data_IF_370942236734
#
_entry.id   IF_370942236734
#
_cell.length_a   1.000
_cell.length_b   1.000
_cell.length_c   1.000
_cell.angle_alpha   90.00
_cell.angle_beta   90.00
_cell.angle_gamma   90.00
#
_symmetry.space_group_name_H-M   'P 1'
#
loop_
_entity.id
_entity.type
_entity.pdbx_description
1 polymer ?
#
# COMPACT_ATOMS: atom_id res chain seq x y z
N UNK A 1 32.53 6.93 20.28
CA UNK A 1 31.93 6.83 18.96
C UNK A 1 30.35 7.54 18.70
N UNK A 2 29.75 7.62 19.64
CA UNK A 2 28.23 7.76 19.42
C UNK A 2 27.96 9.39 19.20
N UNK A 3 28.92 9.61 19.70
CA UNK A 3 28.45 11.45 19.74
C UNK A 3 29.94 12.17 18.67
N UNK A 4 29.95 11.22 17.78
CA UNK A 4 31.03 11.61 16.91
C UNK A 4 30.56 12.08 15.68
N UNK A 5 30.24 13.37 14.57
CA UNK A 5 30.10 13.27 13.72
C UNK A 5 30.24 12.37 12.45
N UNK A 6 29.41 11.99 11.41
CA UNK A 6 29.15 10.96 10.67
C UNK A 6 30.19 11.08 9.23
N UNK A 7 31.09 10.49 8.81
CA UNK A 7 31.99 11.46 7.69
C UNK A 7 32.13 10.40 6.97
N UNK A 8 31.73 9.15 6.87
CA UNK A 8 31.44 8.39 5.14
C UNK A 8 29.80 7.46 5.52
N UNK A 9 29.68 7.39 4.16
CA UNK A 9 28.73 6.61 4.21
C UNK A 9 27.81 5.63 5.02
N UNK A 10 28.75 4.94 5.20
CA UNK A 10 28.42 3.83 6.07
C UNK A 10 28.13 4.03 7.44
N UNK A 11 28.74 4.82 7.79
CA UNK A 11 28.50 6.04 9.35
C UNK A 11 26.81 6.51 8.90
N UNK A 12 27.03 6.81 8.14
CA UNK A 12 25.46 7.45 8.05
C UNK A 12 24.23 6.87 8.15
N UNK A 13 24.44 5.72 7.35
CA UNK A 13 23.73 4.55 7.31
C UNK A 13 23.11 4.07 8.50
N UNK A 14 24.62 3.91 9.69
CA UNK A 14 24.40 3.00 10.25
C UNK A 14 24.50 3.64 11.99
N UNK A 15 25.02 4.95 12.21
CA UNK A 15 24.55 5.81 13.00
C UNK A 15 23.68 6.85 12.87
N UNK A 16 23.09 7.43 11.92
CA UNK A 16 22.36 8.66 12.17
C UNK A 16 20.74 7.67 11.74
N UNK A 17 20.59 6.92 11.13
CA UNK A 17 19.79 6.23 10.41
C UNK A 17 18.77 5.04 11.26
N UNK A 18 20.01 4.10 11.85
CA UNK A 18 19.90 3.04 12.60
C UNK A 18 20.37 2.31 13.95
N UNK A 19 21.02 4.05 14.85
CA UNK A 19 21.60 3.87 16.13
C UNK A 19 21.18 2.62 16.67
N UNK A 20 20.15 2.17 17.02
CA UNK A 20 19.57 1.37 18.17
C UNK A 20 19.75 -0.28 17.64
N UNK A 21 19.52 -0.63 16.51
CA UNK A 21 19.91 -1.80 15.51
C UNK A 21 21.42 -1.60 15.52
N UNK A 22 22.01 -0.85 15.09
CA UNK A 22 23.41 -0.76 15.01
C UNK A 22 24.17 -1.20 16.38
N UNK A 23 23.52 -0.59 17.73
CA UNK A 23 23.92 -1.11 19.19
C UNK A 23 23.71 -2.48 19.36
N UNK A 24 23.02 -2.89 19.02
CA UNK A 24 22.50 -4.41 19.23
C UNK A 24 23.32 -4.96 18.18
N UNK A 25 23.60 -4.93 17.34
CA UNK A 25 24.59 -5.12 16.89
C UNK A 25 26.23 -5.69 16.82
N UNK A 26 26.69 -4.43 17.67
CA UNK A 26 27.78 -4.04 18.39
C UNK A 26 27.84 -5.40 19.87
N UNK A 27 26.60 -5.03 20.48
CA UNK A 27 26.33 -5.99 21.99
C UNK A 27 26.34 -7.59 21.41
N UNK A 28 25.80 -7.88 20.28
CA UNK A 28 26.14 -9.22 19.91
C UNK A 28 26.90 -9.53 19.50
N UNK A 29 27.91 -8.50 18.73
CA UNK A 29 29.31 -8.63 17.83
C UNK A 29 30.51 -9.09 19.70
N UNK A 30 30.13 -8.85 20.66
CA UNK A 30 30.96 -8.49 22.23
C UNK A 30 30.61 -9.67 22.85
N UNK A 31 29.72 -10.73 22.36
CA UNK A 31 29.42 -11.92 23.14
C UNK A 31 28.26 -11.96 24.13
N UNK A 32 27.81 -10.69 24.32
CA UNK A 32 26.69 -10.27 24.70
C UNK A 32 25.43 -11.20 24.37
N UNK A 33 24.18 -11.66 25.16
CA UNK A 33 22.83 -12.29 24.31
C UNK A 33 21.74 -10.99 24.59
N UNK A 34 21.19 -10.83 23.43
CA UNK A 34 19.95 -10.29 23.88
C UNK A 34 18.98 -11.15 23.10
N UNK A 35 17.91 -11.13 24.69
CA UNK A 35 16.63 -11.46 24.72
C UNK A 35 15.41 -10.33 24.40
N UNK A 36 14.07 -11.16 23.76
CA UNK A 36 13.23 -10.56 23.73
C UNK A 36 12.06 -11.18 24.78
N UNK A 37 11.61 -9.90 25.82
CA UNK A 37 10.73 -10.01 26.85
C UNK A 37 9.37 -9.44 26.50
N UNK A 38 7.96 -10.58 26.41
CA UNK A 38 7.04 -10.40 26.35
C UNK A 38 5.88 -9.07 27.18
N UNK A 39 6.83 -9.08 28.17
CA UNK A 39 6.15 -8.10 29.71
C UNK A 39 7.26 -6.67 29.41
N UNK A 40 8.04 -6.51 28.57
CA UNK A 40 8.78 -4.97 28.28
C UNK A 40 7.50 -4.22 27.80
N UNK A 41 7.26 -3.33 28.02
CA UNK A 41 6.27 -2.07 27.73
C UNK A 41 7.14 -1.24 26.96
N UNK A 42 6.90 -0.74 25.81
CA UNK A 42 7.02 0.09 25.23
C UNK A 42 5.87 1.15 24.22
N UNK A 43 5.68 2.34 24.79
CA UNK A 43 4.85 3.28 23.83
C UNK A 43 5.31 4.09 22.56
N UNK A 44 4.64 4.30 21.59
CA UNK A 44 5.40 4.65 20.06
C UNK A 44 4.16 5.61 19.36
N UNK A 45 4.33 6.56 19.13
CA UNK A 45 3.86 6.80 17.71
C UNK A 45 3.63 6.15 16.26
N UNK A 46 2.24 5.96 15.86
CA UNK A 46 2.06 5.16 14.90
C UNK A 46 1.97 6.18 13.97
N UNK A 47 2.61 6.06 12.70
CA UNK A 47 2.40 6.86 11.37
C UNK A 47 0.83 7.42 11.11
N UNK A 48 0.62 8.46 11.02
CA UNK A 48 -1.30 8.85 10.39
C UNK A 48 -1.40 8.84 8.73
N UNK A 49 -0.04 9.56 8.15
CA UNK A 49 -0.43 9.49 6.92
C UNK A 49 1.00 8.98 6.82
N UNK A 50 0.65 9.02 5.05
CA UNK A 50 1.71 7.89 4.15
C UNK A 50 2.87 8.42 4.01
N UNK A 51 3.42 9.84 3.98
CA UNK A 51 4.66 10.39 3.84
C UNK A 51 5.09 10.23 5.28
N UNK A 52 4.69 10.35 6.11
CA UNK A 52 5.43 10.10 7.50
C UNK A 52 5.58 8.58 7.09
N UNK A 53 4.82 7.61 6.94
CA UNK A 53 5.19 5.77 7.04
C UNK A 53 6.26 5.90 5.89
N UNK A 54 6.47 6.01 4.65
CA UNK A 54 7.24 6.46 3.87
C UNK A 54 8.27 6.88 4.29
N UNK A 55 8.71 7.97 4.68
CA UNK A 55 9.84 8.53 5.42
C UNK A 55 10.28 7.31 6.48
N UNK A 56 9.57 7.05 6.90
CA UNK A 56 9.50 6.01 8.13
C UNK A 56 10.92 4.65 7.60
N UNK A 57 10.37 4.39 6.49
CA UNK A 57 10.46 2.84 6.05
C UNK A 57 11.64 3.26 4.85
N UNK A 58 12.05 4.40 4.16
CA UNK A 58 13.12 4.27 3.47
C UNK A 58 14.03 5.08 4.76
N UNK A 59 14.18 5.43 5.88
CA UNK A 59 15.34 5.24 7.00
C UNK A 59 15.69 3.51 7.32
N UNK A 60 14.39 2.95 7.52
CA UNK A 60 14.79 1.60 8.03
C UNK A 60 15.24 0.64 7.35
N UNK A 61 14.53 0.42 5.92
CA UNK A 61 14.87 0.09 5.21
C UNK A 61 17.02 -0.36 4.85
N UNK A 62 17.70 0.44 4.28
CA UNK A 62 18.87 0.63 4.43
C UNK A 62 19.72 0.50 5.73
N UNK A 63 18.97 0.83 6.67
CA UNK A 63 20.09 0.90 8.12
C UNK A 63 19.50 -0.86 8.45
N UNK A 64 18.94 -1.34 8.14
CA UNK A 64 18.60 -2.91 8.31
C UNK A 64 19.44 -3.69 7.58
N UNK A 65 19.19 -3.40 6.34
CA UNK A 65 20.72 -4.08 5.25
C UNK A 65 21.59 -3.84 6.08
N UNK A 66 22.35 -2.50 6.24
CA UNK A 66 23.52 -2.26 6.22
C UNK A 66 23.97 -3.08 7.39
N UNK A 67 23.17 -3.03 8.21
CA UNK A 67 23.25 -4.28 9.85
C UNK A 67 23.57 -5.48 9.78
N UNK A 68 22.68 -6.10 8.69
CA UNK A 68 22.89 -7.32 8.22
C UNK A 68 24.23 -7.55 7.53
N UNK A 69 24.63 -6.62 6.59
CA UNK A 69 25.40 -6.57 5.74
C UNK A 69 27.18 -6.73 6.89
N UNK A 70 26.64 -5.88 8.13
CA UNK A 70 28.20 -5.54 9.09
C UNK A 70 28.41 -6.97 9.53
N UNK A 71 27.24 -7.39 10.33
CA UNK A 71 26.81 -9.24 11.34
C UNK A 71 27.56 -10.20 10.36
N UNK A 72 26.91 -10.28 8.95
CA UNK A 72 27.78 -11.12 7.92
C UNK A 72 28.96 -10.85 7.68
N UNK A 73 29.60 -9.59 7.79
CA UNK A 73 30.89 -9.38 7.49
C UNK A 73 31.88 -10.00 8.45
N UNK A 74 31.00 -9.83 9.70
CA UNK A 74 31.90 -10.41 11.41
C UNK A 74 31.40 -11.81 11.96
N UNK A 75 30.73 -12.42 10.65
CA UNK A 75 30.14 -13.59 11.24
C UNK A 75 31.15 -14.55 11.91
N UNK A 76 32.52 -15.21 11.58
CA UNK A 76 33.21 -16.76 12.08
C UNK A 76 33.64 -15.90 13.75
N UNK A 77 33.96 -14.35 13.57
CA UNK A 77 34.24 -14.23 14.88
C UNK A 77 33.06 -13.90 15.89
N UNK A 78 31.93 -13.23 15.70
CA UNK A 78 30.77 -13.13 16.52
C UNK A 78 30.10 -14.80 16.83
N UNK A 79 30.46 -15.68 16.27
CA UNK A 79 29.64 -17.13 16.52
C UNK A 79 30.79 -17.58 17.37
N UNK A 80 32.10 -17.37 16.86
CA UNK A 80 33.40 -17.91 18.22
C UNK A 80 33.14 -17.05 19.41
N UNK A 81 32.60 -15.99 19.30
CA UNK A 81 32.21 -15.24 20.57
C UNK A 81 31.17 -15.03 21.38
N UNK A 82 30.28 -15.51 20.52
CA UNK A 82 28.75 -15.58 21.55
C UNK A 82 27.83 -16.84 20.93
N UNK A 83 27.76 -17.70 21.80
CA UNK A 83 27.58 -18.73 21.78
C UNK A 83 25.92 -19.23 21.47
N UNK A 84 25.23 -18.29 21.64
CA UNK A 84 23.40 -18.05 21.41
C UNK A 84 23.24 -17.44 19.93
N UNK A 85 24.72 -17.17 19.07
CA UNK A 85 24.32 -16.99 17.76
C UNK A 85 24.98 -17.93 16.88
N UNK A 86 23.86 -19.06 16.28
CA UNK A 86 24.36 -20.67 15.88
C UNK A 86 24.83 -20.27 14.27
N UNK A 87 25.53 -20.90 13.56
CA UNK A 87 26.28 -20.94 12.19
C UNK A 87 25.00 -21.51 11.30
N UNK A 88 24.22 -21.74 11.55
CA UNK A 88 22.95 -22.03 11.15
C UNK A 88 22.11 -21.01 10.54
N UNK A 89 21.87 -20.27 11.85
CA UNK A 89 21.20 -18.71 11.66
C UNK A 89 22.22 -17.84 10.59
N UNK A 90 23.88 -18.11 11.16
CA UNK A 90 23.91 -16.89 9.99
C UNK A 90 24.14 -17.43 8.28
N UNK A 91 24.08 -18.95 7.97
CA UNK A 91 23.83 -19.48 6.51
C UNK A 91 22.27 -18.86 5.91
N UNK A 92 21.24 -18.73 7.29
CA UNK A 92 20.25 -18.46 6.54
C UNK A 92 20.29 -16.95 6.30
N UNK A 93 20.82 -16.06 6.85
CA UNK A 93 20.83 -14.48 6.84
C UNK A 93 21.35 -14.36 5.45
N UNK A 94 22.92 -15.44 5.20
CA UNK A 94 23.46 -15.23 4.05
C UNK A 94 22.60 -15.64 2.98
N UNK A 95 21.65 -16.33 2.85
CA UNK A 95 20.56 -16.77 1.59
C UNK A 95 19.97 -15.94 1.79
N UNK A 96 19.20 -15.13 2.30
CA UNK A 96 18.40 -14.13 2.40
C UNK A 96 18.69 -12.86 1.73
N UNK A 97 19.96 -12.54 1.57
CA UNK A 97 20.26 -11.18 0.98
C UNK A 97 19.91 -11.53 -0.68
N UNK A 98 20.51 -12.26 -0.94
CA UNK A 98 20.37 -12.20 -2.51
C UNK A 98 18.91 -12.65 -2.81
N UNK A 99 18.10 -13.79 -1.88
CA UNK A 99 16.87 -13.95 -2.55
C UNK A 99 16.21 -11.79 -2.42
N UNK A 100 16.53 -11.29 -1.40
CA UNK A 100 15.88 -9.52 -1.80
C UNK A 100 16.39 -8.87 -3.21
N UNK A 101 17.89 -9.50 -3.35
CA UNK A 101 18.23 -8.29 -4.67
C UNK A 101 17.83 -8.97 -5.82
N UNK A 102 17.80 -10.46 -5.81
CA UNK A 102 17.57 -11.44 -7.36
C UNK A 102 16.26 -11.70 -7.84
N UNK A 103 15.26 -11.52 -6.51
CA UNK A 103 13.65 -11.78 -6.61
C UNK A 103 12.56 -10.81 -6.20
N UNK A 104 13.25 -10.12 -5.57
CA UNK A 104 12.22 -8.87 -4.93
C UNK A 104 12.32 -7.95 -5.50
N UNK A 105 13.43 -7.00 -5.93
CA UNK A 105 14.19 -5.87 -7.07
C UNK A 105 13.16 -6.05 -8.15
N UNK A 106 13.60 -7.28 -9.02
CA UNK A 106 12.90 -7.23 -10.24
C UNK A 106 11.63 -7.92 -10.40
N UNK A 107 10.75 -8.40 -9.33
CA UNK A 107 9.34 -8.16 -9.54
C UNK A 107 8.83 -6.57 -9.36
N UNK A 108 9.15 -5.84 -8.68
CA UNK A 108 8.80 -4.35 -8.24
C UNK A 108 9.18 -3.69 -9.63
N UNK A 109 10.44 -3.64 -10.51
CA UNK A 109 10.77 -3.19 -11.59
C UNK A 109 10.30 -3.79 -12.86
N UNK A 110 9.78 -4.71 -12.46
CA UNK A 110 9.60 -5.46 -14.20
C UNK A 110 8.44 -6.08 -14.02
N UNK A 111 7.54 -6.16 -12.99
CA UNK A 111 6.00 -6.10 -12.45
C UNK A 111 5.32 -4.89 -12.42
N UNK A 112 5.40 -4.67 -11.12
CA UNK A 112 4.71 -3.77 -10.67
C UNK A 112 4.56 -2.58 -11.32
N UNK A 113 5.94 -1.78 -11.89
CA UNK A 113 5.92 -0.44 -12.55
C UNK A 113 5.32 -0.07 -13.76
N UNK A 114 5.32 -1.40 -14.27
CA UNK A 114 4.81 -1.45 -15.56
C UNK A 114 3.43 -2.16 -15.63
N UNK A 115 3.01 -2.22 -14.73
CA UNK A 115 1.42 -2.61 -14.14
C UNK A 115 0.73 -1.32 -14.12
N UNK A 116 0.92 -0.17 -12.93
CA UNK A 116 1.16 0.85 -12.52
C UNK A 116 1.35 1.92 -14.16
N UNK A 117 2.63 1.94 -14.62
CA UNK A 117 2.45 2.76 -15.82
C UNK A 117 1.85 2.24 -17.35
N UNK A 118 1.38 1.21 -17.66
CA UNK A 118 0.93 0.54 -18.82
C UNK A 118 -0.57 0.45 -18.61
N UNK A 119 -1.15 -0.16 -16.87
CA UNK A 119 -2.56 -0.46 -17.00
C UNK A 119 -3.13 0.64 -16.25
N UNK A 120 -3.17 0.91 -15.04
CA UNK A 120 -3.50 2.02 -14.51
C UNK A 120 -3.51 3.48 -14.80
N UNK A 121 -2.16 4.02 -14.93
CA UNK A 121 -2.68 5.63 -15.60
C UNK A 121 -3.48 5.41 -16.69
N UNK A 122 -2.81 4.70 -17.99
CA UNK A 122 -4.00 4.45 -19.25
C UNK A 122 -5.33 4.45 -18.90
N UNK A 123 -5.76 3.72 -18.17
CA UNK A 123 -7.51 3.81 -17.69
C UNK A 123 -7.92 4.87 -17.21
N UNK A 124 -7.47 5.65 -15.83
CA UNK A 124 -7.46 6.57 -15.61
C UNK A 124 -7.61 8.15 -16.46
N UNK A 125 -6.09 8.11 -17.25
CA UNK A 125 -6.29 8.88 -18.52
C UNK A 125 -7.58 8.89 -19.74
N UNK A 126 -7.34 8.02 -20.36
CA UNK A 126 -8.31 7.27 -21.34
C UNK A 126 -9.75 6.71 -21.08
N UNK A 127 -10.05 6.67 -20.25
CA UNK A 127 -10.80 5.75 -19.90
C UNK A 127 -12.10 6.56 -18.76
N UNK A 128 -11.45 6.66 -17.76
CA UNK A 128 -12.61 7.60 -16.61
C UNK A 128 -12.40 9.08 -16.50
N UNK A 129 -11.28 9.63 -16.74
CA UNK A 129 -11.60 11.48 -16.86
C UNK A 129 -12.53 11.91 -18.15
N UNK A 130 -12.26 10.98 -19.42
CA UNK A 130 -13.08 11.18 -20.64
C UNK A 130 -14.29 11.15 -20.35
N UNK A 131 -14.76 9.50 -19.57
CA UNK A 131 -16.35 10.00 -19.32
C UNK A 131 -16.86 10.57 -18.19
N UNK A 132 -16.45 10.53 -17.20
CA UNK A 132 -16.74 12.46 -16.27
C UNK A 132 -16.68 13.64 -16.90
N UNK A 133 -15.54 14.00 -17.68
CA UNK A 133 -15.60 14.83 -18.70
C UNK A 133 -17.04 15.44 -20.00
N UNK A 134 -16.56 14.16 -20.55
CA UNK A 134 -18.05 14.18 -21.72
C UNK A 134 -19.06 13.70 -21.58
N UNK A 135 -19.10 12.35 -20.99
CA UNK A 135 -20.79 12.02 -20.64
C UNK A 135 -21.30 12.52 -18.98
N UNK A 136 -20.53 12.77 -18.03
CA UNK A 136 -21.31 12.90 -17.05
C UNK A 136 -21.53 14.77 -16.57
N UNK A 137 -20.65 15.39 -16.76
CA UNK A 137 -20.78 16.73 -16.38
C UNK A 137 -21.78 17.45 -17.42
N UNK A 138 -22.02 17.22 -19.25
CA UNK A 138 -22.89 17.26 -19.48
C UNK A 138 -23.88 16.92 -19.76
N UNK A 139 -24.27 15.83 -19.06
CA UNK A 139 -25.10 15.08 -18.74
C UNK A 139 -25.67 15.96 -17.19
N UNK A 140 -25.25 16.51 -16.85
CA UNK A 140 -25.20 17.10 -15.18
C UNK A 140 -25.61 18.42 -15.71
N UNK A 141 -25.14 19.26 -16.42
CA UNK A 141 -25.38 21.08 -16.61
C UNK A 141 -26.18 21.09 -17.57
N UNK A 142 -26.14 20.56 -18.48
CA UNK A 142 -27.17 20.91 -19.67
C UNK A 142 -28.85 19.86 -19.73
N UNK A 143 -28.65 19.16 -18.93
CA UNK A 143 -29.72 17.80 -19.11
C UNK A 143 -30.28 18.13 -17.59
N UNK A 144 -29.36 17.76 -16.58
CA UNK A 144 -30.20 17.70 -15.05
C UNK A 144 -30.75 19.30 -14.60
N UNK A 145 -29.23 20.15 -14.38
CA UNK A 145 -30.10 21.29 -14.06
C UNK A 145 -30.58 22.02 -14.60
N UNK A 146 -31.14 22.07 -15.87
CA UNK A 146 -32.43 22.61 -16.39
C UNK A 146 -33.63 22.56 -16.63
N UNK A 147 -33.93 21.31 -16.01
CA UNK A 147 -34.76 20.25 -15.68
C UNK A 147 -35.15 20.79 -14.41
N UNK A 148 -34.62 20.52 -13.42
CA UNK A 148 -34.39 21.28 -11.96
C UNK A 148 -34.57 22.20 -12.15
N UNK A 149 -34.38 23.09 -12.69
CA UNK A 149 -34.99 24.68 -12.49
C UNK A 149 -35.93 24.32 -13.33
N UNK A 150 -36.48 24.21 -14.17
CA UNK A 150 -38.14 24.13 -14.62
C UNK A 150 -38.76 23.48 -14.09
N UNK A 151 -38.98 22.08 -13.19
CA UNK A 151 -39.63 21.37 -12.70
C UNK A 151 -40.00 22.73 -11.57
N UNK A 152 -39.04 23.47 -10.84
CA UNK A 152 -39.14 24.10 -9.70
C UNK A 152 -40.02 25.34 -10.06
N UNK A 153 -40.00 25.98 -11.29
CA UNK A 153 -40.57 27.01 -11.81
C UNK A 153 -41.98 26.86 -12.44
N UNK A 154 -41.92 25.64 -12.66
CA UNK A 154 -43.19 24.39 -13.01
C UNK A 154 -44.41 24.77 -11.97
N UNK A 155 -43.80 24.27 -10.94
CA UNK A 155 -44.47 24.17 -9.62
C UNK A 155 -45.81 24.77 -9.39
N UNK A 156 -45.59 26.24 -10.15
CA UNK A 156 -46.63 27.18 -9.38
C UNK A 156 -48.08 26.80 -10.79
N UNK A 157 -47.64 26.00 -11.73
CA UNK A 157 -48.75 25.56 -12.56
C UNK A 157 -49.03 24.26 -13.22
N UNK A 158 -50.31 23.70 -12.24
CA UNK A 158 -50.39 21.74 -11.59
C UNK A 158 -50.43 21.44 -13.17
N UNK A 159 -50.99 21.90 -14.65
CA UNK A 159 -50.62 21.18 -15.64
C UNK A 159 -48.99 20.74 -16.14
N UNK A 160 -48.40 22.14 -15.76
CA UNK A 160 -47.05 21.77 -16.29
C UNK A 160 -46.41 21.28 -15.35
N UNK A 161 -46.39 21.18 -13.71
CA UNK A 161 -45.63 20.32 -13.55
C UNK A 161 -45.81 18.76 -13.16
N UNK A 162 -46.94 18.76 -13.93
CA UNK A 162 -46.78 17.09 -13.94
C UNK A 162 -45.99 16.62 -15.52
N UNK A 163 -46.12 17.07 -16.40
CA UNK A 163 -45.16 17.31 -17.41
C UNK A 163 -43.48 17.50 -17.31
N UNK A 164 -43.39 18.06 -16.15
CA UNK A 164 -41.49 18.45 -15.82
C UNK A 164 -40.96 17.24 -15.15
N UNK A 165 -42.02 17.12 -13.86
CA UNK A 165 -41.85 15.83 -13.21
C UNK A 165 -41.96 14.39 -13.90
N UNK A 166 -42.61 14.58 -15.15
CA UNK A 166 -42.09 12.75 -15.71
C UNK A 166 -41.34 12.75 -16.33
N UNK A 167 -40.74 14.42 -17.47
CA UNK A 167 -39.35 14.11 -17.94
C UNK A 167 -38.15 14.00 -17.27
N UNK A 168 -38.27 14.70 -15.82
CA UNK A 168 -36.75 14.13 -15.09
C UNK A 168 -37.28 12.61 -14.24
N UNK A 169 -38.48 12.37 -14.25
CA UNK A 169 -38.47 10.88 -13.71
C UNK A 169 -37.60 9.88 -14.95
N UNK A 170 -38.26 10.42 -16.20
CA UNK A 170 -37.72 10.06 -17.38
C UNK A 170 -36.21 9.83 -17.76
N UNK A 171 -36.00 11.01 -17.40
CA UNK A 171 -33.88 11.63 -17.69
C UNK A 171 -33.30 10.67 -16.48
N UNK A 172 -33.92 10.68 -15.63
CA UNK A 172 -33.47 9.63 -14.49
C UNK A 172 -33.29 8.63 -14.41
N UNK A 173 -34.32 7.76 -14.92
CA UNK A 173 -34.39 6.07 -15.18
C UNK A 173 -33.74 6.09 -16.52
N UNK A 174 -33.65 6.79 -17.80
CA UNK A 174 -33.13 6.35 -18.53
C UNK A 174 -31.89 6.81 -19.52
N UNK A 175 -31.46 7.70 -18.80
CA UNK A 175 -29.98 8.23 -18.67
C UNK A 175 -29.32 8.49 -18.26
N UNK A 176 -29.55 9.04 -16.95
CA UNK A 176 -28.69 8.90 -15.43
C UNK A 176 -27.94 7.93 -15.16
N UNK A 177 -29.22 7.02 -14.72
CA UNK A 177 -29.11 5.54 -13.56
C UNK A 177 -28.31 4.72 -14.46
N UNK A 178 -28.63 4.59 -15.96
CA UNK A 178 -28.21 3.38 -17.04
C UNK A 178 -26.44 4.17 -16.90
N UNK A 179 -26.28 5.63 -17.00
CA UNK A 179 -24.94 5.71 -17.02
C UNK A 179 -23.79 5.28 -15.94
N UNK A 180 -24.34 5.57 -15.01
CA UNK A 180 -23.93 5.45 -13.74
C UNK A 180 -23.87 4.19 -13.42
N UNK A 181 -25.09 2.74 -13.52
CA UNK A 181 -24.72 1.25 -13.15
C UNK A 181 -24.37 0.74 -14.18
N UNK A 182 -24.19 1.33 -15.57
CA UNK A 182 -23.30 0.43 -16.90
C UNK A 182 -22.18 0.74 -16.66
N UNK A 183 -21.50 2.16 -16.97
CA UNK A 183 -20.81 2.75 -17.43
C UNK A 183 -19.78 3.01 -16.13
N UNK A 184 -20.06 3.88 -14.72
CA UNK A 184 -19.30 4.42 -14.14
C UNK A 184 -18.83 3.29 -13.14
N UNK A 185 -20.12 3.04 -12.04
CA UNK A 185 -19.63 1.60 -11.46
C UNK A 185 -18.85 0.84 -11.86
N UNK A 186 -19.38 0.03 -12.79
CA UNK A 186 -18.10 -1.03 -13.18
C UNK A 186 -16.76 -0.56 -13.51
N UNK A 187 -16.97 0.31 -14.09
CA UNK A 187 -15.23 1.05 -14.04
C UNK A 187 -14.60 1.40 -12.90
N UNK A 188 -15.31 1.84 -11.44
CA UNK A 188 -14.50 1.65 -11.03
C UNK A 188 -14.91 0.48 -9.54
N UNK A 189 -15.55 -0.46 -10.01
CA UNK A 189 -15.73 -1.83 -8.75
C UNK A 189 -14.72 -2.90 -9.68
N UNK A 190 -14.84 -3.19 -10.83
CA UNK A 190 -14.05 -3.96 -11.09
C UNK A 190 -12.61 -3.63 -12.44
N UNK A 191 -12.05 -2.13 -12.23
CA UNK A 191 -11.07 -2.33 -12.81
C UNK A 191 -9.95 -1.17 -11.45
N UNK A 192 -10.86 -0.05 -11.13
CA UNK A 192 -9.49 0.57 -10.30
C UNK A 192 -9.89 -0.06 -8.93
N UNK A 193 -11.08 -0.40 -7.94
CA UNK A 193 -10.63 -0.94 -6.75
C UNK A 193 -9.87 -2.38 -6.62
N UNK A 194 -10.03 -3.27 -7.43
CA UNK A 194 -9.05 -3.96 -7.34
C UNK A 194 -7.67 -3.75 -7.64
N UNK A 195 -7.05 -2.67 -8.26
CA UNK A 195 -5.66 -2.05 -8.43
C UNK A 195 -5.42 -1.23 -7.10
N UNK A 196 -5.98 -0.36 -6.78
CA UNK A 196 -6.10 0.48 -5.77
C UNK A 196 -6.06 -0.47 -3.97
N UNK A 197 -6.60 -1.47 -4.02
CA UNK A 197 -6.72 -2.47 -3.11
C UNK A 197 -5.51 -3.57 -3.18
N UNK A 198 -4.82 -4.09 -4.47
CA UNK A 198 -3.76 -4.40 -4.37
C UNK A 198 -3.01 -3.75 -4.16
N UNK A 199 -2.65 -2.54 -4.55
CA UNK A 199 -1.50 -1.36 -4.04
C UNK A 199 -1.00 -1.35 -3.39
N UNK A 200 -1.27 -1.32 -1.85
CA UNK A 200 -1.08 -0.76 -0.80
C UNK A 200 -0.23 -2.14 0.09
N UNK A 201 -1.42 -3.15 -0.85
CA UNK A 201 -0.49 -5.03 -0.42
C UNK A 201 0.75 -4.75 -1.14
N UNK A 202 0.79 -4.62 -2.06
CA UNK A 202 2.16 -4.62 -3.03
C UNK A 202 3.06 -3.96 -2.47
N UNK A 203 3.03 -2.41 -2.13
CA UNK A 203 3.88 -1.20 -1.34
C UNK A 203 3.81 -2.00 0.34
N UNK A 204 3.41 -2.74 1.06
CA UNK A 204 3.78 -3.03 2.25
C UNK A 204 4.48 -4.79 1.89
N UNK A 205 4.45 -5.61 0.91
CA UNK A 205 5.49 -5.95 0.26
C UNK A 205 6.37 -5.82 0.25
N UNK A 206 6.57 -4.85 -0.08
CA UNK A 206 8.04 -4.25 -1.03
C UNK A 206 8.74 -3.40 0.25
N UNK A 207 8.78 -3.22 1.30
CA UNK A 207 9.04 -2.28 2.01
C UNK A 207 8.78 -2.94 3.70
N UNK A 208 8.31 -4.53 3.81
CA UNK A 208 8.32 -5.35 4.78
C UNK A 208 10.04 -5.78 5.03
N UNK A 209 10.25 -6.24 6.13
CA UNK A 209 11.36 -7.04 6.00
C UNK A 209 11.48 -8.27 6.17
N UNK A 210 11.53 -8.52 4.83
CA UNK A 210 11.05 -10.40 4.42
C UNK A 210 10.93 -11.21 5.74
N UNK A 211 11.60 -10.68 7.19
CA UNK A 211 11.52 -11.97 8.06
C UNK A 211 9.89 -12.08 8.46
N UNK A 212 9.37 -11.31 7.73
CA UNK A 212 7.67 -11.74 8.63
C UNK A 212 6.99 -12.11 7.43
N UNK A 213 7.61 -12.63 6.18
CA UNK A 213 7.04 -13.08 4.96
C UNK A 213 6.00 -14.69 5.68
N UNK A 214 6.68 -15.38 6.05
CA UNK A 214 5.63 -16.47 6.83
C UNK A 214 4.79 -16.36 7.66
N UNK A 215 4.70 -15.49 8.38
CA UNK A 215 3.75 -15.26 9.62
C UNK A 215 2.74 -14.34 8.86
N UNK A 216 2.87 -13.45 7.27
CA UNK A 216 1.48 -12.37 7.11
C UNK A 216 1.19 -13.67 6.26
N UNK A 217 1.58 -14.16 5.23
CA UNK A 217 0.84 -15.54 4.99
C UNK A 217 -0.13 -16.52 5.21
N UNK A 218 -0.04 -16.92 6.87
CA UNK A 218 -0.62 -17.50 7.60
C UNK A 218 -1.43 -17.00 7.94
N UNK A 219 -1.91 -15.68 8.01
CA UNK A 219 -2.77 -14.89 8.83
C UNK A 219 -3.57 -14.05 7.74
N UNK A 220 -3.31 -14.10 6.49
CA UNK A 220 -3.94 -12.53 5.09
C UNK A 220 -4.86 -13.70 4.22
N UNK A 221 -4.33 -14.92 4.49
CA UNK A 221 -5.31 -15.94 3.35
C UNK A 221 -6.49 -16.21 4.07
N UNK A 222 -6.92 -16.62 5.25
CA UNK A 222 -8.54 -16.77 5.49
C UNK A 222 -9.32 -15.62 5.43
N UNK A 223 -8.74 -14.48 5.55
CA UNK A 223 -9.31 -13.44 5.55
C UNK A 223 -10.09 -12.81 3.94
N UNK A 224 -9.08 -13.27 2.92
CA UNK A 224 -9.51 -13.16 1.82
C UNK A 224 -10.42 -14.05 0.46
N UNK A 225 -10.55 -15.10 1.71
CA UNK A 225 -11.42 -16.22 1.09
C UNK A 225 -12.64 -15.99 1.86
N UNK A 226 -12.84 -15.54 2.89
CA UNK A 226 -14.40 -15.08 3.61
C UNK A 226 -14.59 -13.78 2.54
N UNK A 227 -14.06 -12.81 2.48
CA UNK A 227 -14.54 -11.39 2.21
C UNK A 227 -14.96 -11.49 0.30
N UNK A 228 -14.23 -12.29 -0.57
CA UNK A 228 -15.01 -12.70 -1.66
C UNK A 228 -15.89 -13.46 -1.56
N UNK A 229 -16.76 -14.21 -0.26
CA UNK A 229 -17.50 -15.63 -0.25
C UNK A 229 -18.79 -14.59 0.63
N UNK A 230 -18.38 -13.23 1.17
CA UNK A 230 -19.84 -12.44 1.26
C UNK A 230 -20.24 -11.70 0.71
N UNK A 231 -19.40 -11.39 -0.24
CA UNK A 231 -19.84 -10.65 -1.19
C UNK A 231 -20.78 -11.38 -2.32
N UNK A 232 -21.13 -12.41 -2.34
CA UNK A 232 -21.60 -13.21 -3.63
C UNK A 232 -23.08 -13.57 -2.51
N UNK A 233 -22.83 -13.49 -1.24
CA UNK A 233 -24.18 -14.05 -0.90
C UNK A 233 -25.26 -12.86 -0.57
N UNK A 234 -24.69 -11.30 -0.28
CA UNK A 234 -25.55 -10.27 -0.33
C UNK A 234 -26.59 -10.13 -1.40
N UNK A 235 -26.27 -10.42 -3.22
CA UNK A 235 -26.91 -10.37 -4.28
C UNK A 235 -27.83 -11.82 -4.20
N UNK A 236 -28.22 -12.50 -3.86
CA UNK A 236 -29.53 -13.55 -3.83
C UNK A 236 -30.51 -13.19 -3.26
#
# INVERSE_FOLDING_TARGET
>A
MYTTRATEAAQYVQCDQGEDRWLSTLILQQGYRIDYCAAADAMTHAPETFSEFFNQRRRWGPSTLANIVDLLGSWKTTVMVNDNISTLYMLYQFSFLPLVEFSFLPLVEFSFLPLVEFSFLPLVEFSFLPLVEFSFLPLVEFSFLPLVEFSFLSSFLPRVFLSSSCRFSFFLQFSFLPLVSFSFLPLVEFSFLPLVEFFPFFLLFSFLPLESFPFFLLSSFPFFLLSSFFFSSIIA
#
